data_IF_377317029190
#
_entry.id   IF_377317029190
#
_cell.length_a   1.000
_cell.length_b   1.000
_cell.length_c   1.000
_cell.angle_alpha   90.00
_cell.angle_beta   90.00
_cell.angle_gamma   90.00
#
_symmetry.space_group_name_H-M   'P 1'
#
loop_
_entity.id
_entity.type
_entity.pdbx_description
1 polymer ?
#
# COMPACT_ATOMS: atom_id res chain seq x y z
N UNK A 1 -12.02 72.13 7.14
CA UNK A 1 -11.66 72.47 8.35
C UNK A 1 -10.24 71.07 8.48
N UNK A 2 -9.11 71.87 8.95
CA UNK A 2 -8.06 71.42 9.41
C UNK A 2 -6.96 70.09 9.17
N UNK A 3 -5.82 70.27 8.06
CA UNK A 3 -4.57 70.44 8.96
C UNK A 3 -4.04 69.11 9.32
N UNK A 4 -2.76 69.04 7.91
CA UNK A 4 -1.21 69.34 8.11
C UNK A 4 -0.36 68.39 9.11
N UNK A 5 0.31 67.89 8.28
CA UNK A 5 1.83 67.39 8.78
C UNK A 5 1.61 66.12 9.65
N UNK A 6 2.81 65.03 9.16
CA UNK A 6 4.41 64.85 8.82
C UNK A 6 5.04 64.05 8.82
N UNK A 7 6.19 64.08 7.91
CA UNK A 7 7.45 62.29 7.97
C UNK A 7 8.16 62.70 9.16
N UNK A 8 8.76 61.48 9.62
CA UNK A 8 9.93 61.48 10.30
C UNK A 8 9.98 59.86 10.71
N UNK A 9 10.61 58.84 10.20
CA UNK A 9 12.41 59.31 10.03
C UNK A 9 12.87 58.60 11.00
N UNK A 10 13.53 57.23 10.46
CA UNK A 10 14.82 56.81 11.60
C UNK A 10 14.78 55.44 12.53
N UNK A 11 15.84 54.40 11.93
CA UNK A 11 16.82 53.43 12.51
C UNK A 11 16.23 52.28 12.67
N UNK A 12 17.22 51.52 13.29
CA UNK A 12 17.18 50.05 13.10
C UNK A 12 17.35 49.43 14.73
N UNK A 13 16.64 48.72 15.04
CA UNK A 13 17.07 47.52 16.12
C UNK A 13 16.49 45.86 15.32
N UNK A 14 16.82 44.91 15.35
CA UNK A 14 18.02 44.37 15.67
C UNK A 14 17.42 43.25 17.28
N UNK A 15 16.75 42.18 17.08
CA UNK A 15 16.68 41.59 17.48
C UNK A 15 15.87 40.63 17.61
N UNK A 16 17.03 39.27 17.36
CA UNK A 16 16.09 38.28 17.12
C UNK A 16 15.74 37.47 18.68
N UNK A 17 14.45 37.30 19.10
CA UNK A 17 14.04 36.03 20.01
C UNK A 17 13.32 35.96 20.35
N UNK A 18 12.75 33.99 20.07
CA UNK A 18 11.66 33.12 20.35
C UNK A 18 10.19 33.87 20.55
N UNK A 19 9.46 34.00 19.71
CA UNK A 19 7.88 33.71 19.35
C UNK A 19 7.52 32.39 19.81
N UNK A 20 7.54 31.80 20.84
CA UNK A 20 6.63 30.45 21.09
C UNK A 20 5.31 30.82 20.31
N UNK A 21 5.06 30.09 19.11
CA UNK A 21 3.99 29.54 18.40
C UNK A 21 3.46 28.38 19.06
N UNK A 22 2.29 28.53 20.09
CA UNK A 22 1.51 27.72 20.17
C UNK A 22 0.53 27.30 19.52
N UNK A 23 0.20 26.98 18.47
CA UNK A 23 -0.30 26.10 17.32
C UNK A 23 -1.15 24.71 17.78
N UNK A 24 -2.42 25.32 17.79
CA UNK A 24 -3.48 24.65 18.57
C UNK A 24 -3.43 23.28 16.51
N UNK A 25 -3.40 21.86 17.28
CA UNK A 25 -4.12 20.75 16.58
C UNK A 25 -5.53 21.04 16.10
N UNK A 26 -5.79 21.86 14.76
CA UNK A 26 -7.24 21.52 14.38
C UNK A 26 -7.39 21.86 12.76
N UNK A 27 -7.88 21.14 12.26
CA UNK A 27 -8.09 21.71 11.04
C UNK A 27 -7.86 19.84 9.87
N UNK A 28 -9.15 19.71 9.96
CA UNK A 28 -8.95 18.08 8.75
C UNK A 28 -9.02 18.96 7.59
N UNK A 29 -8.32 19.13 6.52
CA UNK A 29 -8.48 20.19 5.36
C UNK A 29 -7.78 19.23 4.02
N UNK A 30 -8.61 19.01 3.36
CA UNK A 30 -8.31 18.38 1.69
C UNK A 30 -6.81 18.28 0.82
N UNK A 31 -5.76 18.19 1.43
CA UNK A 31 -4.44 18.35 1.27
C UNK A 31 -3.54 17.07 1.28
N UNK A 32 -3.24 16.76 2.69
CA UNK A 32 -2.83 16.11 3.08
C UNK A 32 -3.09 14.55 3.64
N UNK A 33 -2.93 13.23 2.86
CA UNK A 33 -3.39 11.58 3.69
C UNK A 33 -2.54 11.59 5.35
N UNK A 34 -3.12 10.32 5.59
CA UNK A 34 -2.53 10.79 6.77
C UNK A 34 -1.01 10.16 6.94
N UNK A 35 -0.28 10.96 7.54
CA UNK A 35 1.20 11.14 7.60
C UNK A 35 2.06 11.70 8.63
N UNK A 36 2.87 11.47 9.32
CA UNK A 36 3.57 12.98 10.35
C UNK A 36 4.67 13.45 9.63
N UNK A 37 4.59 14.58 9.67
CA UNK A 37 5.66 15.68 9.64
C UNK A 37 5.67 16.72 9.81
N UNK A 38 6.06 17.47 11.44
CA UNK A 38 6.46 18.47 12.08
C UNK A 38 7.76 18.66 10.75
N UNK A 39 8.06 18.94 9.82
CA UNK A 39 9.05 19.43 9.01
C UNK A 39 10.27 18.52 8.66
N UNK A 40 9.88 17.45 9.23
CA UNK A 40 11.01 16.32 8.68
C UNK A 40 10.33 15.20 8.37
N UNK A 41 10.42 14.82 6.75
CA UNK A 41 10.31 13.32 6.52
C UNK A 41 8.57 12.81 6.61
N UNK A 42 7.72 13.89 5.39
CA UNK A 42 6.78 12.82 5.65
C UNK A 42 6.37 11.60 5.53
N UNK A 43 6.46 10.57 6.36
CA UNK A 43 5.78 9.07 6.84
C UNK A 43 4.46 9.06 6.12
N UNK A 44 4.17 8.63 5.19
CA UNK A 44 2.64 8.21 4.93
C UNK A 44 2.73 6.64 5.16
N UNK A 45 1.47 5.97 4.84
CA UNK A 45 0.68 4.49 4.68
C UNK A 45 1.56 3.95 3.66
N UNK A 46 1.64 4.19 2.53
CA UNK A 46 2.02 4.13 1.39
C UNK A 46 3.81 4.51 1.84
N UNK A 47 4.74 4.12 2.76
CA UNK A 47 5.72 4.80 2.67
C UNK A 47 6.47 6.38 2.52
N UNK A 48 7.97 6.17 2.56
CA UNK A 48 8.18 7.96 2.61
C UNK A 48 9.45 7.64 1.20
N UNK A 49 9.61 9.20 0.66
CA UNK A 49 10.43 9.35 -0.44
C UNK A 49 12.08 9.05 0.17
N UNK A 50 12.37 9.44 1.17
CA UNK A 50 13.78 8.68 2.49
C UNK A 50 13.94 7.42 2.66
N UNK A 51 14.79 6.83 2.17
CA UNK A 51 15.38 5.94 3.01
C UNK A 51 16.77 6.02 2.99
N UNK A 52 17.14 5.60 3.92
CA UNK A 52 18.82 4.94 4.36
C UNK A 52 18.96 3.56 4.07
N UNK A 53 18.56 3.23 3.94
CA UNK A 53 18.41 1.22 4.12
C UNK A 53 17.56 0.96 2.54
N UNK A 54 18.36 -0.61 1.71
CA UNK A 54 17.53 -0.77 0.25
C UNK A 54 16.05 -1.59 1.38
N UNK A 55 14.78 -1.36 0.90
CA UNK A 55 13.77 -1.22 1.14
C UNK A 55 12.95 -1.91 0.06
N UNK A 56 11.21 -1.75 0.06
CA UNK A 56 10.54 -2.39 -0.87
C UNK A 56 10.21 -1.16 -1.67
N UNK A 57 10.25 -0.28 -2.74
CA UNK A 57 10.60 0.64 -3.87
C UNK A 57 9.39 0.74 -4.65
N UNK A 58 8.42 1.55 -3.90
CA UNK A 58 7.28 1.68 -4.73
C UNK A 58 7.02 2.64 -5.74
N UNK A 59 6.55 2.03 -7.06
CA UNK A 59 6.43 3.15 -7.94
C UNK A 59 4.38 2.95 -8.34
N UNK A 60 3.71 3.82 -7.99
CA UNK A 60 2.63 4.30 -8.40
C UNK A 60 1.76 4.84 -10.00
N UNK A 61 1.37 3.42 -10.51
CA UNK A 61 0.80 3.78 -11.78
C UNK A 61 -0.52 3.94 -11.88
N UNK A 62 -1.36 5.00 -12.80
CA UNK A 62 -2.38 5.62 -13.47
C UNK A 62 -2.54 4.54 -14.30
N UNK A 63 -3.85 3.69 -14.21
CA UNK A 63 -4.11 2.43 -15.16
C UNK A 63 -5.49 3.36 -16.37
N UNK A 64 -5.51 4.21 -15.78
CA UNK A 64 -6.35 5.59 -17.09
C UNK A 64 -5.52 6.42 -18.49
N UNK A 65 -4.33 6.10 -17.92
CA UNK A 65 -3.35 7.15 -19.16
C UNK A 65 -2.31 5.91 -19.07
N UNK A 66 -2.12 5.91 -20.69
CA UNK A 66 -0.81 5.75 -21.24
C UNK A 66 0.37 5.59 -20.68
N UNK A 67 1.38 5.46 -21.13
CA UNK A 67 2.99 5.18 -20.56
C UNK A 67 3.14 6.85 -20.83
N UNK A 68 2.73 7.75 -21.90
CA UNK A 68 3.31 8.83 -21.94
C UNK A 68 2.24 9.90 -21.45
N UNK A 69 1.12 9.60 -20.67
CA UNK A 69 0.39 10.74 -20.22
C UNK A 69 -0.98 10.48 -20.49
N UNK A 70 -1.61 10.42 -22.00
CA UNK A 70 -2.50 10.37 -22.70
C UNK A 70 -3.73 10.22 -21.70
N UNK A 71 -4.61 9.92 -21.66
CA UNK A 71 -5.77 9.37 -21.64
C UNK A 71 -6.59 9.17 -22.44
N UNK A 72 -6.54 7.54 -21.65
CA UNK A 72 -7.20 6.47 -22.40
C UNK A 72 -8.49 5.84 -22.69
N UNK A 73 -8.69 6.46 -21.26
CA UNK A 73 -10.18 6.61 -20.94
C UNK A 73 -10.47 7.92 -19.86
N UNK A 74 -12.09 7.55 -19.67
CA UNK A 74 -12.56 8.88 -18.77
C UNK A 74 -12.25 8.73 -17.11
N UNK A 75 -11.25 9.64 -16.38
CA UNK A 75 -10.56 9.38 -15.62
C UNK A 75 -11.50 9.29 -14.13
N UNK A 76 -12.30 9.88 -14.28
CA UNK A 76 -13.20 9.95 -12.75
C UNK A 76 -14.10 9.56 -12.78
N UNK A 77 -15.33 10.02 -14.04
CA UNK A 77 -16.60 9.59 -14.09
C UNK A 77 -17.35 8.35 -13.25
N UNK A 78 -18.52 8.22 -12.64
CA UNK A 78 -18.90 7.08 -11.73
C UNK A 78 -19.26 5.81 -12.89
N UNK A 79 -20.00 6.59 -14.21
CA UNK A 79 -20.31 5.23 -15.25
C UNK A 79 -18.84 4.84 -15.49
N UNK A 80 -17.31 4.97 -14.99
CA UNK A 80 -16.67 4.42 -15.80
C UNK A 80 -15.93 3.35 -14.75
N UNK A 81 -16.11 3.48 -13.85
CA UNK A 81 -16.45 2.00 -12.61
C UNK A 81 -16.01 0.78 -13.02
N UNK A 82 -16.62 0.23 -14.05
CA UNK A 82 -16.46 -1.22 -14.90
C UNK A 82 -15.47 -0.99 -15.47
N UNK A 83 -14.86 -0.01 -16.25
CA UNK A 83 -13.83 0.05 -17.31
C UNK A 83 -12.11 -0.26 -15.93
N UNK A 84 -12.26 1.01 -15.13
CA UNK A 84 -10.98 0.63 -14.16
C UNK A 84 -10.90 -0.74 -13.73
N UNK A 85 -12.14 -1.07 -13.21
CA UNK A 85 -12.08 -2.56 -12.69
C UNK A 85 -11.17 -3.27 -13.44
N UNK A 86 -11.85 -3.59 -14.95
CA UNK A 86 -11.76 -4.41 -16.06
C UNK A 86 -9.78 -4.03 -16.16
N UNK A 87 -9.19 -2.84 -16.26
CA UNK A 87 -7.98 -2.35 -16.62
C UNK A 87 -7.28 -2.62 -15.66
N UNK A 88 -7.51 -2.32 -14.06
CA UNK A 88 -6.82 -3.05 -12.98
C UNK A 88 -6.59 -4.65 -13.17
N UNK A 89 -7.56 -5.56 -13.30
CA UNK A 89 -7.71 -6.82 -13.99
C UNK A 89 -6.42 -6.79 -14.71
N UNK A 90 -6.87 -6.30 -16.15
CA UNK A 90 -5.35 -6.54 -17.10
C UNK A 90 -4.56 -6.38 -16.71
N UNK A 91 -3.78 -4.95 -15.81
CA UNK A 91 -2.44 -4.58 -15.42
C UNK A 91 -1.75 -6.08 -14.57
N UNK A 92 -2.98 -6.69 -13.32
CA UNK A 92 -2.49 -7.87 -12.82
C UNK A 92 -2.30 -8.94 -12.85
N UNK A 93 -3.34 -9.27 -14.24
CA UNK A 93 -2.86 -10.58 -15.22
C UNK A 93 -1.74 -10.39 -15.80
N UNK A 94 -1.65 -9.37 -16.37
CA UNK A 94 0.09 -8.98 -17.27
C UNK A 94 1.24 -8.59 -16.37
N UNK A 95 0.81 -8.86 -14.76
CA UNK A 95 2.22 -8.56 -14.12
C UNK A 95 2.40 -10.29 -13.86
N UNK A 96 1.47 -10.97 -13.93
CA UNK A 96 1.26 -12.82 -13.34
C UNK A 96 2.20 -13.41 -14.64
N UNK A 97 1.44 -12.96 -16.33
CA UNK A 97 1.81 -13.30 -17.34
C UNK A 97 3.29 -13.25 -17.75
N UNK A 98 3.40 -11.86 -17.72
CA UNK A 98 5.07 -11.68 -17.57
C UNK A 98 6.08 -11.74 -16.50
N UNK A 99 5.54 -12.78 -15.50
CA UNK A 99 6.75 -13.08 -14.33
C UNK A 99 7.07 -12.17 -13.76
N UNK A 100 5.97 -11.24 -13.00
CA UNK A 100 6.14 -10.05 -12.39
C UNK A 100 7.31 -8.99 -13.16
N UNK A 101 7.65 -9.04 -14.38
CA UNK A 101 8.79 -8.25 -14.95
C UNK A 101 7.79 -6.85 -15.09
N UNK A 102 7.93 -5.69 -14.24
CA UNK A 102 6.83 -4.88 -14.16
C UNK A 102 7.24 -3.69 -15.08
N UNK A 103 8.51 -3.36 -15.86
CA UNK A 103 8.54 -2.99 -17.48
C UNK A 103 8.17 -3.35 -18.16
N UNK A 104 7.90 -4.79 -18.02
CA UNK A 104 6.82 -5.21 -19.13
C UNK A 104 5.26 -5.34 -19.41
N UNK A 105 5.15 -5.82 -17.84
CA UNK A 105 3.87 -5.42 -17.65
C UNK A 105 3.04 -4.00 -17.69
N UNK A 106 3.37 -3.08 -17.04
CA UNK A 106 3.08 -1.57 -16.55
C UNK A 106 3.83 -0.71 -17.58
N UNK A 107 5.45 -0.58 -17.06
CA UNK A 107 5.84 0.35 -17.23
C UNK A 107 5.73 0.81 -18.60
N UNK A 108 5.74 0.09 -19.56
CA UNK A 108 5.47 0.00 -21.14
C UNK A 108 3.99 0.25 -21.45
N UNK A 109 3.08 0.27 -20.57
CA UNK A 109 1.72 0.86 -20.85
C UNK A 109 0.92 1.70 -20.32
N UNK A 110 1.42 2.01 -18.77
CA UNK A 110 0.94 2.75 -17.74
C UNK A 110 1.56 3.99 -17.69
N UNK A 111 1.11 5.28 -17.45
CA UNK A 111 1.74 6.35 -16.94
C UNK A 111 2.06 6.04 -15.46
N UNK A 112 3.07 6.24 -15.27
CA UNK A 112 4.19 5.79 -13.65
C UNK A 112 4.30 7.62 -13.07
N UNK A 113 4.09 7.11 -11.59
CA UNK A 113 4.44 8.57 -10.68
C UNK A 113 5.73 8.50 -10.99
N UNK A 114 6.10 10.23 -11.14
CA UNK A 114 7.76 10.33 -11.37
C UNK A 114 8.31 10.02 -9.73
N UNK A 115 7.85 10.62 -8.98
CA UNK A 115 7.81 10.10 -6.96
C UNK A 115 7.98 8.34 -6.70
N UNK A 116 8.85 8.03 -6.51
CA UNK A 116 8.96 6.69 -5.79
C UNK A 116 8.90 6.97 -4.15
N UNK A 117 8.16 5.78 -3.62
CA UNK A 117 8.26 5.45 -2.65
C UNK A 117 9.07 4.21 -1.74
N UNK A 118 9.83 4.32 -0.64
CA UNK A 118 10.18 3.48 0.03
C UNK A 118 9.57 2.47 1.27
N UNK A 119 9.24 1.39 1.20
CA UNK A 119 7.93 0.75 2.24
C UNK A 119 8.89 0.05 2.81
N UNK A 120 8.77 -0.02 4.04
CA UNK A 120 9.47 -1.63 4.91
C UNK A 120 8.15 -2.58 5.28
N UNK A 121 7.22 -2.16 4.94
CA UNK A 121 5.58 -3.09 4.74
C UNK A 121 4.60 -2.70 4.17
N UNK A 122 3.99 -3.51 3.56
CA UNK A 122 2.43 -3.16 3.37
C UNK A 122 1.43 -3.16 4.22
N UNK A 123 0.94 -2.38 4.68
CA UNK A 123 -0.22 -2.02 6.10
C UNK A 123 -0.42 -0.87 5.63
N UNK A 124 -1.73 -0.60 5.47
CA UNK A 124 -2.32 0.64 4.36
C UNK A 124 -4.05 -0.03 5.32
N UNK A 125 -4.03 0.73 6.50
CA UNK A 125 -5.58 0.20 6.63
C UNK A 125 -5.87 1.55 7.35
N UNK A 126 -7.57 1.70 7.82
CA UNK A 126 -7.79 2.75 8.71
C UNK A 126 -7.97 2.20 10.06
N UNK A 127 -8.25 2.77 11.44
CA UNK A 127 -8.26 2.61 12.16
C UNK A 127 -10.05 2.80 12.66
N UNK A 128 -10.11 1.63 13.58
CA UNK A 128 -12.10 1.65 13.56
C UNK A 128 -12.24 2.60 14.61
N UNK A 129 -11.32 2.72 15.83
CA UNK A 129 -11.74 3.71 17.19
C UNK A 129 -11.93 5.37 16.52
N UNK A 130 -10.89 5.99 15.68
CA UNK A 130 -10.89 7.20 14.89
C UNK A 130 -11.77 7.70 13.86
N UNK A 131 -12.86 6.33 13.22
CA UNK A 131 -13.14 6.55 11.86
C UNK A 131 -12.28 7.47 11.04
N UNK A 132 -11.03 7.37 10.97
CA UNK A 132 -10.25 7.94 9.72
C UNK A 132 -10.20 6.64 8.79
N UNK A 133 -10.91 7.23 7.61
CA UNK A 133 -10.75 6.35 6.11
C UNK A 133 -9.73 6.22 5.50
N UNK A 134 -9.09 5.10 5.21
CA UNK A 134 -8.13 5.32 3.78
C UNK A 134 -8.83 6.05 2.66
N UNK A 135 -9.22 6.65 2.67
CA UNK A 135 -9.60 6.76 1.12
C UNK A 135 -8.67 6.84 0.02
N UNK A 136 -9.08 6.15 -1.23
CA UNK A 136 -8.40 6.40 -2.49
C UNK A 136 -7.74 7.04 -3.06
N UNK A 137 -8.06 8.36 -2.86
CA UNK A 137 -6.64 9.46 -3.21
C UNK A 137 -5.83 9.88 -2.12
N UNK A 138 -5.61 9.03 -0.74
CA UNK A 138 -4.54 8.94 0.08
C UNK A 138 -3.22 8.18 -0.69
N UNK A 139 -3.34 7.32 -1.65
CA UNK A 139 -2.35 6.79 -2.04
C UNK A 139 -1.57 7.75 -3.41
N UNK A 140 -2.83 8.32 -4.17
CA UNK A 140 -2.60 9.83 -5.11
C UNK A 140 -1.29 10.39 -4.54
N UNK A 141 -2.12 10.84 -3.54
CA UNK A 141 -1.24 12.04 -2.50
C UNK A 141 -0.22 11.77 -2.32
N UNK A 142 0.18 10.87 -1.05
CA UNK A 142 1.68 10.19 -0.99
C UNK A 142 2.57 10.22 -1.94
N UNK A 143 2.39 9.81 -3.52
CA UNK A 143 3.07 9.84 -4.17
C UNK A 143 3.69 11.35 -5.13
N UNK A 144 2.89 12.59 -4.24
CA UNK A 144 3.11 13.96 -5.12
C UNK A 144 4.25 14.09 -4.99
N UNK A 145 4.54 15.30 -6.06
CA UNK A 145 5.88 15.49 -6.26
C UNK A 145 6.52 16.90 -5.03
N UNK A 146 7.42 17.33 -5.19
CA UNK A 146 8.01 18.49 -4.46
C UNK A 146 6.85 19.63 -4.44
N UNK A 147 6.26 20.21 -5.28
CA UNK A 147 5.41 21.18 -5.56
C UNK A 147 3.65 20.52 -5.08
N UNK A 148 3.97 19.58 -3.90
CA UNK A 148 3.08 18.99 -2.87
C UNK A 148 1.36 18.42 -3.70
N UNK A 149 1.78 18.75 -5.08
CA UNK A 149 0.42 17.92 -5.97
C UNK A 149 0.56 16.69 -6.14
N UNK A 150 -0.73 15.70 -6.01
CA UNK A 150 -0.86 14.17 -6.66
C UNK A 150 -0.16 14.58 -7.84
N UNK A 151 0.17 13.83 -8.73
CA UNK A 151 0.68 13.09 -10.26
C UNK A 151 -0.64 12.44 -11.06
N UNK A 152 -1.79 12.28 -10.36
CA UNK A 152 -3.39 11.68 -10.97
C UNK A 152 -4.01 11.84 -9.72
N UNK A 153 -5.38 12.01 -10.53
CA UNK A 153 -6.72 11.54 -9.49
C UNK A 153 -7.18 10.30 -9.27
N UNK A 154 -7.54 9.68 -8.22
CA UNK A 154 -7.96 8.83 -7.55
C UNK A 154 -9.34 8.78 -8.02
N UNK A 155 -10.09 7.44 -8.43
CA UNK A 155 -9.89 6.15 -8.84
C UNK A 155 -8.97 5.52 -9.56
N UNK A 156 -8.60 4.40 -9.66
CA UNK A 156 -7.86 3.52 -10.94
C UNK A 156 -6.33 3.70 -10.99
N UNK A 157 -5.65 3.10 -9.71
CA UNK A 157 -4.32 3.47 -10.25
C UNK A 157 -3.67 1.59 -8.90
N UNK A 158 -2.64 1.55 -9.16
CA UNK A 158 -2.10 0.03 -8.79
C UNK A 158 -0.52 0.95 -8.76
N UNK A 159 -0.69 0.29 -7.51
CA UNK A 159 0.86 0.54 -6.41
C UNK A 159 1.87 -0.82 -6.45
N UNK A 160 2.81 -0.87 -7.20
CA UNK A 160 3.80 -2.04 -7.05
C UNK A 160 5.16 -1.58 -6.48
N UNK A 161 5.64 -2.17 -5.48
CA UNK A 161 6.54 -2.38 -4.03
C UNK A 161 7.32 -3.32 -4.74
N UNK A 162 8.63 -3.19 -5.32
CA UNK A 162 9.65 -4.39 -5.54
C UNK A 162 11.22 -4.35 -4.69
N UNK A 163 11.09 -5.18 -4.19
CA UNK A 163 12.54 -5.49 -3.29
C UNK A 163 13.37 -6.87 -3.33
N UNK A 164 13.85 -6.65 -2.23
CA UNK A 164 14.58 -8.21 -1.68
C UNK A 164 14.22 -8.74 -0.34
N UNK A 165 13.69 -9.92 -0.56
CA UNK A 165 13.55 -10.33 1.32
C UNK A 165 14.39 -11.15 1.67
N UNK A 166 14.92 -11.52 2.79
CA UNK A 166 14.74 -13.16 3.49
C UNK A 166 14.59 -13.57 4.90
N UNK A 167 13.78 -14.45 5.00
CA UNK A 167 13.62 -14.98 6.24
C UNK A 167 14.61 -14.36 7.32
N UNK A 168 14.06 -14.40 8.71
CA UNK A 168 15.17 -14.53 9.98
C UNK A 168 15.95 -15.95 9.85
N UNK A 169 14.87 -16.76 9.79
CA UNK A 169 14.88 -18.33 9.91
C UNK A 169 14.71 -19.37 8.60
N UNK A 170 15.29 -19.99 8.70
CA UNK A 170 14.70 -21.07 7.75
C UNK A 170 13.56 -21.92 7.88
N UNK A 171 12.52 -22.12 6.91
CA UNK A 171 11.37 -22.30 7.30
C UNK A 171 10.10 -22.58 5.98
N UNK A 172 9.17 -22.85 6.42
CA UNK A 172 7.62 -22.83 5.42
C UNK A 172 7.14 -21.66 6.14
N UNK A 173 6.98 -20.71 4.94
CA UNK A 173 5.96 -19.64 5.22
C UNK A 173 4.91 -19.37 4.31
N UNK A 174 4.15 -18.63 4.73
CA UNK A 174 3.31 -18.49 3.83
C UNK A 174 2.45 -16.42 4.01
N UNK A 175 2.21 -16.06 3.18
CA UNK A 175 1.30 -14.59 3.13
C UNK A 175 0.07 -14.59 3.53
N UNK A 176 -0.22 -13.66 4.08
CA UNK A 176 -2.17 -14.15 4.98
C UNK A 176 -2.55 -12.36 4.84
N UNK A 177 -3.90 -12.61 4.18
CA UNK A 177 -3.75 -10.64 3.96
C UNK A 177 -5.22 -9.93 3.81
N UNK A 178 -5.32 -9.31 3.04
CA UNK A 178 -6.15 -8.38 2.05
C UNK A 178 -6.04 -7.41 1.85
N UNK A 179 -6.80 -7.21 0.36
CA UNK A 179 -6.74 -5.73 -0.47
C UNK A 179 -7.85 -5.19 -0.64
N UNK A 180 -8.17 -4.02 -0.66
CA UNK A 180 -9.78 -3.20 -0.54
C UNK A 180 -9.01 -2.13 -2.35
N UNK A 181 -9.17 -2.41 -2.93
CA UNK A 181 -9.91 -3.45 -3.70
C UNK A 181 -9.54 -4.96 -3.69
N UNK A 182 -7.70 -4.80 -4.45
CA UNK A 182 -6.81 -6.17 -4.76
C UNK A 182 -6.00 -6.22 -4.28
N UNK A 183 -4.93 -7.00 -3.53
CA UNK A 183 -3.73 -7.41 -3.08
C UNK A 183 -2.97 -8.20 -3.62
N UNK A 184 -1.58 -8.41 -4.19
CA UNK A 184 -1.12 -9.80 -5.29
C UNK A 184 0.16 -9.68 -5.09
N UNK A 185 1.09 -11.24 -4.29
CA UNK A 185 2.28 -11.16 -4.00
C UNK A 185 2.72 -12.22 -5.24
N UNK A 186 4.39 -11.83 -5.84
CA UNK A 186 4.74 -12.80 -6.49
C UNK A 186 5.95 -12.85 -5.76
N UNK A 187 6.77 -14.07 -5.60
CA UNK A 187 8.02 -14.41 -4.76
C UNK A 187 9.39 -14.89 -5.96
N UNK A 188 10.18 -14.71 -6.35
CA UNK A 188 11.49 -15.36 -7.61
C UNK A 188 10.34 -15.33 -8.71
N UNK A 189 9.42 -14.28 -9.60
CA UNK A 189 8.75 -14.24 -10.52
C UNK A 189 8.08 -15.03 -10.63
N UNK A 190 6.97 -15.42 -9.23
CA UNK A 190 5.88 -16.95 -9.34
C UNK A 190 5.09 -16.15 -8.31
N UNK A 191 4.04 -16.41 -8.84
CA UNK A 191 2.85 -15.73 -8.14
C UNK A 191 2.80 -16.87 -6.23
N UNK A 192 2.69 -16.17 -5.44
CA UNK A 192 2.45 -16.79 -4.05
C UNK A 192 1.12 -16.46 -3.40
N UNK A 193 0.59 -14.92 -3.52
CA UNK A 193 -0.31 -15.00 -2.67
C UNK A 193 -1.61 -13.78 -4.00
N UNK A 194 -2.37 -14.42 -3.98
CA UNK A 194 -3.68 -13.05 -4.17
C UNK A 194 -4.76 -12.75 -3.34
N UNK A 195 -5.38 -11.61 -3.18
CA UNK A 195 -6.68 -11.17 -2.35
C UNK A 195 -7.50 -10.40 -3.42
N UNK A 196 -8.30 -10.22 -2.87
CA UNK A 196 -9.50 -9.21 -3.37
C UNK A 196 -11.09 -8.75 -2.52
N UNK A 197 -11.59 -8.09 -2.86
CA UNK A 197 -12.59 -7.29 -2.00
C UNK A 197 -13.70 -8.11 -2.34
N UNK A 198 -14.53 -8.62 -1.09
CA UNK A 198 -16.16 -9.74 -1.74
C UNK A 198 -17.16 -8.64 -1.92
N UNK A 199 -17.98 -8.77 -2.89
CA UNK A 199 -19.18 -8.80 -3.81
C UNK A 199 -18.72 -7.61 -4.66
N UNK A 200 -17.63 -7.94 -5.55
CA UNK A 200 -17.68 -6.87 -6.76
C UNK A 200 -17.98 -8.08 -7.92
N UNK A 201 -18.51 -8.77 -7.67
CA UNK A 201 -19.49 -9.50 -8.55
C UNK A 201 -17.78 -10.28 -9.97
N UNK A 202 -17.21 -9.96 -9.83
CA UNK A 202 -16.00 -10.59 -10.55
C UNK A 202 -15.87 -11.64 -10.86
N UNK A 203 -16.70 -12.68 -10.46
CA UNK A 203 -16.37 -13.92 -10.64
C UNK A 203 -15.33 -14.97 -9.71
N UNK A 204 -15.29 -16.26 -9.99
CA UNK A 204 -13.84 -16.59 -9.14
C UNK A 204 -13.03 -16.15 -9.95
N UNK A 205 -11.47 -15.31 -8.35
CA UNK A 205 -10.31 -14.91 -8.54
C UNK A 205 -10.09 -15.76 -10.36
N UNK A 206 -9.62 -14.44 -11.19
CA UNK A 206 -9.09 -15.38 -12.58
C UNK A 206 -7.97 -16.04 -11.92
N UNK A 207 -7.82 -16.91 -12.07
CA UNK A 207 -6.64 -18.12 -11.60
C UNK A 207 -6.36 -18.32 -13.03
N UNK A 208 -5.21 -17.71 -14.04
CA UNK A 208 -4.88 -18.15 -14.62
C UNK A 208 -3.35 -17.60 -14.66
N UNK A 209 -2.20 -18.44 -13.68
CA UNK A 209 -1.53 -18.29 -14.85
C UNK A 209 -0.74 -19.97 -14.65
N UNK A 210 0.09 -19.70 -16.10
CA UNK A 210 0.37 -20.78 -16.77
C UNK A 210 0.84 -22.24 -16.12
N UNK A 211 -0.04 -22.84 -14.50
CA UNK A 211 0.69 -23.80 -13.80
C UNK A 211 -1.10 -24.60 -13.67
N UNK A 212 -1.55 -25.28 -14.21
CA UNK A 212 -2.40 -26.20 -14.12
C UNK A 212 -2.95 -26.54 -12.72
N UNK A 213 -1.93 -26.31 -11.57
CA UNK A 213 -2.44 -27.59 -10.48
C UNK A 213 -1.77 -26.51 -9.14
N UNK A 214 -2.26 -25.09 -9.14
CA UNK A 214 -1.85 -24.17 -7.98
C UNK A 214 -3.05 -24.25 -7.06
N UNK A 215 -4.13 -24.31 -7.67
CA UNK A 215 -5.36 -24.34 -6.91
C UNK A 215 -5.79 -25.12 -5.55
N UNK A 216 -6.34 -24.45 -4.42
CA UNK A 216 -7.36 -25.18 -3.16
C UNK A 216 -8.20 -25.46 -4.35
N UNK A 217 -8.79 -26.50 -3.71
CA UNK A 217 -10.53 -27.06 -3.96
C UNK A 217 -11.26 -26.08 -3.92
N UNK A 218 -12.03 -26.11 -5.10
CA UNK A 218 -13.40 -25.29 -5.11
C UNK A 218 -13.26 -23.84 -5.53
N UNK A 219 -12.32 -23.29 -5.34
CA UNK A 219 -11.90 -21.95 -5.64
C UNK A 219 -12.71 -20.91 -6.59
N UNK A 220 -12.80 -21.38 -7.79
CA UNK A 220 -13.59 -21.40 -8.81
C UNK A 220 -15.00 -20.91 -8.80
N UNK A 221 -15.79 -21.66 -7.66
CA UNK A 221 -17.39 -21.54 -7.45
C UNK A 221 -17.68 -20.41 -6.52
N UNK A 222 -16.83 -19.88 -5.87
CA UNK A 222 -16.99 -19.44 -4.74
C UNK A 222 -16.18 -17.93 -4.18
N UNK A 223 -15.59 -17.62 -4.95
CA UNK A 223 -14.69 -15.94 -4.38
C UNK A 223 -13.04 -16.97 -4.03
N UNK A 224 -12.93 -17.68 -3.80
CA UNK A 224 -12.15 -18.68 -3.08
C UNK A 224 -12.21 -18.16 -1.90
N UNK A 225 -13.61 -18.41 -1.43
CA UNK A 225 -13.87 -18.24 -0.18
C UNK A 225 -13.28 -19.02 0.69
N UNK A 226 -13.25 -20.47 0.20
CA UNK A 226 -12.48 -21.70 1.28
C UNK A 226 -11.04 -21.62 1.47
N UNK A 227 -10.56 -20.35 0.94
CA UNK A 227 -9.55 -20.31 1.51
C UNK A 227 -8.72 -18.95 2.42
N UNK A 228 -10.20 -18.51 2.67
CA UNK A 228 -10.47 -17.72 3.68
C UNK A 228 -10.05 -17.91 5.36
N UNK A 229 -9.51 -17.40 5.87
CA UNK A 229 -9.44 -17.18 7.42
C UNK A 229 -10.61 -16.72 7.90
N UNK A 230 -11.29 -17.93 8.15
CA UNK A 230 -12.21 -17.73 9.11
C UNK A 230 -12.84 -17.65 10.12
N UNK A 231 -12.58 -16.60 11.13
CA UNK A 231 -13.04 -16.57 12.48
C UNK A 231 -14.41 -15.75 12.28
N UNK A 232 -15.11 -16.06 13.60
CA UNK A 232 -16.69 -14.85 13.79
C UNK A 232 -15.56 -14.04 14.53
N UNK A 233 -14.47 -13.12 13.73
CA UNK A 233 -13.87 -12.50 14.41
C UNK A 233 -15.10 -10.86 14.04
N UNK A 234 -14.60 -9.64 15.53
CA UNK A 234 -15.39 -8.49 15.42
C UNK A 234 -15.55 -7.77 14.11
N UNK A 235 -14.37 -7.94 13.57
CA UNK A 235 -14.34 -6.98 12.05
C UNK A 235 -14.60 -7.92 10.85
N UNK A 236 -15.71 -7.11 9.69
CA UNK A 236 -15.33 -7.67 8.13
C UNK A 236 -13.86 -7.57 7.66
N UNK A 237 -12.96 -7.49 8.33
CA UNK A 237 -11.67 -7.69 7.68
C UNK A 237 -10.82 -8.61 8.23
N UNK A 238 -11.15 -9.19 9.60
CA UNK A 238 -10.81 -10.38 10.15
C UNK A 238 -11.53 -11.56 9.47
N UNK A 239 -12.51 -11.55 9.26
CA UNK A 239 -13.35 -12.32 8.55
C UNK A 239 -13.37 -12.73 6.98
N UNK A 240 -12.45 -11.80 6.32
CA UNK A 240 -12.19 -11.81 4.90
C UNK A 240 -10.50 -12.11 4.42
N UNK A 241 -9.73 -12.51 5.41
CA UNK A 241 -7.95 -12.78 5.20
C UNK A 241 -8.04 -13.86 4.55
N UNK A 242 -6.86 -13.60 3.35
CA UNK A 242 -6.99 -15.09 2.37
C UNK A 242 -5.30 -15.38 3.10
N UNK A 243 -5.40 -17.13 2.26
CA UNK A 243 -3.66 -17.68 2.80
C UNK A 243 -3.16 -17.41 1.27
N UNK A 244 -2.15 -17.67 1.05
CA UNK A 244 -1.37 -17.45 0.11
C UNK A 244 -0.64 -19.20 0.07
N UNK A 245 0.03 -19.13 -0.77
CA UNK A 245 0.85 -20.51 -1.10
C UNK A 245 2.19 -20.87 0.30
N UNK A 246 2.48 -21.83 0.69
CA UNK A 246 3.42 -22.61 1.48
C UNK A 246 4.62 -22.34 0.44
N UNK A 247 5.89 -21.26 1.12
CA UNK A 247 7.08 -20.99 0.58
C UNK A 247 7.95 -21.64 1.31
N UNK A 248 9.25 -22.07 0.83
CA UNK A 248 10.71 -23.17 1.89
C UNK A 248 11.20 -22.17 1.44
N UNK A 249 11.41 -21.00 2.87
CA UNK A 249 12.73 -20.23 2.79
C UNK A 249 13.56 -20.61 3.13
N UNK A 250 14.71 -19.88 3.28
CA UNK A 250 15.52 -20.16 3.53
C UNK A 250 16.42 -18.91 4.31
N UNK A 251 16.89 -18.74 5.57
CA UNK A 251 17.82 -17.85 5.86
C UNK A 251 18.73 -17.55 5.08
N UNK A 252 19.35 -16.00 4.92
CA UNK A 252 20.67 -15.83 4.42
C UNK A 252 20.39 -15.86 2.91
N UNK A 253 18.83 -16.64 1.73
CA UNK A 253 18.65 -16.77 0.89
C UNK A 253 18.08 -15.14 0.39
N UNK A 254 18.23 -14.44 -0.69
CA UNK A 254 18.03 -13.51 -0.90
C UNK A 254 16.55 -13.97 -2.44
N UNK A 255 15.32 -13.53 -1.94
CA UNK A 255 14.16 -13.67 -2.40
C UNK A 255 13.94 -12.33 -3.25
N UNK A 256 13.63 -12.60 -4.63
CA UNK A 256 12.86 -11.21 -4.85
C UNK A 256 11.23 -11.43 -4.78
N UNK A 257 11.07 -9.62 -4.40
CA UNK A 257 9.34 -9.54 -3.92
C UNK A 257 8.91 -8.50 -4.68
N UNK A 258 7.91 -9.04 -5.40
CA UNK A 258 7.22 -8.12 -5.71
C UNK A 258 5.51 -8.09 -5.35
N UNK A 259 5.20 -6.64 -4.34
CA UNK A 259 3.57 -6.87 -3.71
C UNK A 259 2.82 -5.86 -4.78
N UNK A 260 1.93 -6.14 -5.44
CA UNK A 260 1.46 -4.93 -5.93
C UNK A 260 -0.35 -4.62 -5.37
N UNK A 261 -0.63 -4.08 -5.10
CA UNK A 261 -1.97 -3.00 -4.59
C UNK A 261 -2.91 -2.08 -5.39
N UNK A 262 -4.16 -2.36 -5.66
CA UNK A 262 -4.58 -1.66 -6.20
C UNK A 262 -6.16 -1.19 -6.15
N UNK A 263 -6.75 0.00 -6.56
CA UNK A 263 -8.08 0.27 -6.37
C UNK A 263 -8.63 0.85 -7.90
N UNK A 264 -10.06 0.40 -8.14
CA UNK A 264 -10.40 0.59 -9.50
C UNK A 264 -12.32 1.64 -9.19
N UNK A 265 -12.49 0.95 -8.12
CA UNK A 265 -14.16 1.17 -7.81
C UNK A 265 -14.28 3.15 -7.42
N UNK A 266 -13.92 3.36 -6.62
CA UNK A 266 -13.73 4.62 -5.57
C UNK A 266 -14.20 4.51 -4.28
N UNK A 267 -13.74 5.50 -3.51
CA UNK A 267 -14.18 5.40 -2.00
C UNK A 267 -13.07 4.84 -1.33
N UNK A 268 -13.18 3.68 -0.63
CA UNK A 268 -11.89 3.46 0.72
C UNK A 268 -11.21 2.80 -0.62
N UNK A 269 -9.71 2.69 0.33
CA UNK A 269 -8.58 1.58 0.25
C UNK A 269 -7.68 1.63 0.72
N UNK A 270 -7.52 0.30 1.03
CA UNK A 270 -6.58 -0.50 2.20
C UNK A 270 -6.12 -1.78 1.53
N UNK A 271 -4.64 -1.92 2.29
CA UNK A 271 -4.49 -3.79 1.95
C UNK A 271 -3.52 -3.74 3.12
N UNK A 272 -3.49 -5.26 4.06
CA UNK A 272 -2.71 -5.66 4.90
C UNK A 272 -2.00 -7.09 4.52
N UNK A 273 -0.80 -6.98 4.40
CA UNK A 273 0.17 -7.84 4.27
C UNK A 273 0.43 -8.39 5.60
N UNK A 274 0.38 -9.90 5.77
CA UNK A 274 0.85 -10.35 7.05
C UNK A 274 1.92 -11.92 6.87
N UNK A 275 2.73 -12.70 7.81
CA UNK A 275 3.35 -13.64 7.67
C UNK A 275 2.73 -14.73 8.66
N UNK A 276 2.68 -15.76 7.95
CA UNK A 276 2.37 -16.75 9.09
C UNK A 276 3.60 -18.29 8.71
N UNK A 277 4.45 -18.78 10.02
CA UNK A 277 5.13 -19.58 9.49
C UNK A 277 4.70 -20.92 10.05
N UNK A 278 4.64 -21.92 9.46
CA UNK A 278 4.02 -23.46 9.35
C UNK A 278 4.36 -23.93 11.17
N UNK A 279 3.15 -24.22 11.41
CA UNK A 279 3.30 -24.54 13.01
C UNK A 279 2.66 -23.55 13.84
N UNK A 280 2.85 -22.28 13.67
CA UNK A 280 2.68 -21.02 14.82
C UNK A 280 1.26 -21.48 14.50
N UNK A 281 0.75 -21.30 16.09
CA UNK A 281 -0.37 -20.67 16.26
C UNK A 281 -0.91 -19.77 16.47
N UNK A 282 -2.14 -19.15 15.57
CA UNK A 282 -2.71 -18.16 15.78
C UNK A 282 -3.41 -17.43 16.52
N UNK A 283 -3.90 -17.68 17.53
CA UNK A 283 -5.78 -17.41 18.49
C UNK A 283 -5.58 -16.06 17.60
N UNK A 284 -7.39 -15.83 17.57
CA UNK A 284 -7.82 -15.15 16.73
C UNK A 284 -7.72 -14.84 16.04
N UNK A 285 -7.19 -15.56 14.91
CA UNK A 285 -6.69 -15.10 13.69
C UNK A 285 -5.64 -14.07 13.25
N UNK A 286 -4.43 -13.42 14.40
CA UNK A 286 -4.09 -12.25 14.24
C UNK A 286 -2.58 -12.78 14.35
N UNK A 287 -2.41 -12.41 12.88
CA UNK A 287 -1.07 -13.03 12.28
C UNK A 287 -0.21 -11.77 12.37
N UNK A 288 1.41 -11.77 12.40
CA UNK A 288 2.12 -10.85 12.28
C UNK A 288 2.38 -10.28 11.28
N UNK A 289 2.65 -8.77 11.20
CA UNK A 289 2.66 -7.81 9.80
C UNK A 289 4.02 -8.40 9.45
N UNK A 290 3.68 -8.63 8.05
CA UNK A 290 5.48 -8.59 6.81
C UNK A 290 6.05 -7.42 6.47
N UNK A 291 7.05 -7.69 7.57
CA UNK A 291 7.97 -6.39 7.78
C UNK A 291 9.71 -6.62 7.42
N UNK A 292 9.83 -5.21 6.61
CA UNK A 292 11.43 -5.58 6.45
C UNK A 292 12.38 -4.64 7.43
N UNK A 293 11.66 -3.88 8.41
CA UNK A 293 12.40 -3.24 9.83
C UNK A 293 11.22 -3.70 11.04
N UNK A 294 11.61 -2.94 12.17
CA UNK A 294 11.11 -2.76 13.10
C UNK A 294 10.09 -1.97 12.19
N UNK A 295 8.47 -1.68 13.20
CA UNK A 295 7.01 -0.81 12.52
C UNK A 295 7.86 0.58 13.82
N UNK A 296 7.63 1.89 13.66
CA UNK A 296 7.79 2.61 13.84
C UNK A 296 6.18 2.88 15.19
N UNK A 297 6.23 2.78 16.05
CA UNK A 297 5.13 2.83 17.39
C UNK A 297 4.37 4.06 17.12
N UNK A 298 4.74 5.59 15.84
CA UNK A 298 3.97 6.26 15.53
C UNK A 298 3.16 6.19 14.83
N UNK A 299 3.40 5.30 13.79
CA UNK A 299 3.02 4.43 12.84
C UNK A 299 1.86 3.64 12.83
N UNK A 300 2.60 2.71 13.94
CA UNK A 300 1.52 1.72 14.45
C UNK A 300 0.09 2.59 14.65
N UNK A 301 -0.12 3.08 15.29
CA UNK A 301 -0.94 4.18 15.94
C UNK A 301 -2.08 4.44 14.74
N UNK A 302 -1.11 4.53 13.63
CA UNK A 302 -1.74 5.83 12.55
C UNK A 302 -2.72 4.14 11.49
N UNK A 303 -2.13 3.54 11.50
CA UNK A 303 -2.06 2.50 10.37
C UNK A 303 -2.73 0.84 10.99
N UNK A 304 -2.44 0.53 12.35
CA UNK A 304 -3.00 -0.44 12.38
C UNK A 304 -4.69 -0.23 13.03
N UNK A 305 -5.34 -1.44 12.73
CA UNK A 305 -6.76 -1.78 13.22
C UNK A 305 -6.34 -2.68 14.74
N UNK A 306 -6.41 -2.61 15.74
CA UNK A 306 -6.23 -3.25 17.08
C UNK A 306 -6.86 -4.51 17.27
N UNK A 307 -5.98 -5.41 17.31
CA UNK A 307 -6.44 -6.99 17.06
C UNK A 307 -6.57 -7.40 16.02
N UNK A 308 -6.11 -7.42 14.66
CA UNK A 308 -6.41 -7.67 13.91
C UNK A 308 -4.86 -8.14 13.32
N UNK A 309 -3.91 -7.69 13.43
CA UNK A 309 -2.68 -8.07 13.19
C UNK A 309 -1.78 -7.62 14.36
N UNK A 310 -0.87 -8.32 14.77
CA UNK A 310 0.63 -8.37 15.71
C UNK A 310 1.53 -7.19 14.91
N UNK A 311 2.22 -6.06 15.60
CA UNK A 311 3.14 -5.62 15.28
C UNK A 311 4.42 -6.45 15.68
N UNK A 312 4.59 -7.08 16.50
CA UNK A 312 5.70 -8.16 16.35
C UNK A 312 5.83 -9.46 15.79
N UNK A 313 6.87 -9.62 15.64
CA UNK A 313 7.13 -10.96 14.01
C UNK A 313 8.07 -11.15 13.50
N UNK A 314 8.41 -11.45 13.00
CA UNK A 314 9.75 -11.70 11.62
C UNK A 314 10.15 -11.16 11.04
N UNK A 315 11.34 -10.11 10.81
CA UNK A 315 11.21 -9.12 10.17
C UNK A 315 12.46 -9.81 8.80
N UNK A 316 12.22 -9.72 7.86
CA UNK A 316 12.35 -10.29 5.93
C UNK A 316 13.62 -9.58 5.63
N UNK A 317 14.35 -8.71 6.66
CA UNK A 317 15.47 -8.28 6.50
C UNK A 317 16.63 -9.25 5.29
N UNK A 318 17.19 -8.86 4.15
CA UNK A 318 18.17 -9.01 3.38
C UNK A 318 19.82 -8.69 3.91
N UNK A 319 20.03 -9.79 4.02
CA UNK A 319 21.90 -9.53 4.51
C UNK A 319 22.12 -8.51 3.95
N UNK A 320 22.97 -7.80 4.93
CA UNK A 320 23.41 -6.48 3.79
C UNK A 320 24.70 -7.20 3.33
N UNK A 321 25.54 -6.32 2.15
CA UNK A 321 26.39 -6.53 1.18
C UNK A 321 27.29 -6.05 2.20
N UNK A 322 28.53 -7.07 2.63
CA UNK A 322 29.83 -6.38 3.01
C UNK A 322 30.94 -5.89 2.14
#
# INVERSE_FOLDING_TARGET
>A
VNSMMGSMGGMKAGGASSGLGSGAGGGIGSGMGPGIGNGRAFLSAFGSSFSKTPLLRGTLYDLKRSRDGDTVFCTTAPGDTGKRKQELHAALRSLVANKFNTQQSLAKKYYAAPTKLNANQVYIYKDIKTKNTIQANAATNAFAGPDGKPPFAAPGWLVVYEGEISPPETGEYRFVGMGDDVLLVGLNRELVFYAYWPGEGHGPAIHEPARANWEPENHCKNDGKGTRVNPKGPNVFQNLLYKGSWMKLRKGTKYKVCIAFGEGTGGLAGAALAIEKKGEAHPGNKYSVFKLSSIDPELMDILFIEGLYKAEGPTFMPPRRR
#
